data_IF_517313022272
#
_entry.id   IF_517313022272
#
_cell.length_a   1.000
_cell.length_b   1.000
_cell.length_c   1.000
_cell.angle_alpha   90.00
_cell.angle_beta   90.00
_cell.angle_gamma   90.00
#
_symmetry.space_group_name_H-M   'P 1'
#
loop_
_entity.id
_entity.type
_entity.pdbx_description
1 polymer ?
#
# COMPACT_ATOMS: atom_id res chain seq x y z
N UNK A 1 -2.83 -12.14 3.80
CA UNK A 1 -3.67 -13.37 4.75
C UNK A 1 -2.82 -12.50 6.33
N UNK A 2 -2.11 -12.30 6.58
CA UNK A 2 -1.41 -11.72 8.01
C UNK A 2 -1.74 -10.73 8.42
N UNK A 3 -2.16 -9.55 7.62
CA UNK A 3 -2.40 -8.62 8.30
C UNK A 3 -4.00 -8.80 9.29
N UNK A 4 -4.31 -8.07 10.03
CA UNK A 4 -5.61 -8.14 10.68
C UNK A 4 -6.64 -7.93 9.78
N UNK A 5 -7.81 -8.08 10.50
CA UNK A 5 -9.03 -8.13 9.82
C UNK A 5 -9.25 -8.93 8.76
N UNK A 6 -10.89 -9.12 8.52
CA UNK A 6 -11.79 -10.22 8.05
C UNK A 6 -11.70 -9.85 6.68
N UNK A 7 -11.44 -10.96 5.81
CA UNK A 7 -11.64 -11.69 4.11
C UNK A 7 -13.18 -11.50 4.04
N UNK A 8 -13.95 -9.88 3.08
CA UNK A 8 -15.28 -10.59 2.64
C UNK A 8 -15.18 -9.98 0.99
N UNK A 9 -15.76 -10.80 0.47
CA UNK A 9 -16.16 -10.15 -1.27
C UNK A 9 -16.82 -9.46 -1.21
N UNK A 10 -16.48 -8.35 -2.31
CA UNK A 10 -17.29 -6.67 -2.88
C UNK A 10 -16.68 -7.15 -4.11
N UNK A 11 -17.98 -6.67 -4.81
CA UNK A 11 -17.93 -6.37 -6.37
C UNK A 11 -16.89 -7.70 -7.17
N UNK A 12 -17.42 -8.87 -6.81
CA UNK A 12 -16.52 -9.83 -7.17
C UNK A 12 -15.39 -10.43 -6.95
N UNK A 13 -14.35 -9.29 -5.99
CA UNK A 13 -12.97 -9.58 -5.41
C UNK A 13 -12.65 -9.12 -3.76
N UNK A 14 -12.00 -9.88 -3.22
CA UNK A 14 -11.58 -10.38 -1.85
C UNK A 14 -11.20 -9.15 -1.47
N UNK A 15 -11.92 -8.40 -0.88
CA UNK A 15 -11.31 -7.06 0.20
C UNK A 15 -10.94 -7.07 1.70
N UNK A 16 -10.05 -7.21 2.30
CA UNK A 16 -10.04 -6.61 3.76
C UNK A 16 -10.28 -4.71 4.24
N UNK A 17 -11.09 -4.82 5.26
CA UNK A 17 -10.89 -3.54 5.76
C UNK A 17 -10.24 -2.94 6.40
N UNK A 18 -9.95 -1.63 6.47
CA UNK A 18 -9.16 -0.70 6.65
C UNK A 18 -9.53 0.14 7.71
N UNK A 19 -9.02 0.64 8.75
CA UNK A 19 -9.56 1.78 9.57
C UNK A 19 -8.01 2.19 10.35
N UNK A 20 -7.74 3.42 9.90
CA UNK A 20 -6.90 4.40 10.70
C UNK A 20 -7.08 4.54 12.05
N UNK A 21 -6.14 4.86 12.79
CA UNK A 21 -6.04 5.00 14.66
C UNK A 21 -6.70 6.00 15.00
N UNK A 22 -6.29 7.08 13.76
CA UNK A 22 -7.82 8.11 14.54
C UNK A 22 -9.03 8.22 13.22
N UNK A 23 -9.48 7.06 13.04
CA UNK A 23 -11.13 7.41 12.55
C UNK A 23 -11.54 7.52 13.76
N UNK A 24 -13.05 7.83 13.41
CA UNK A 24 -14.17 8.02 14.50
C UNK A 24 -14.37 6.77 15.33
N UNK A 25 -14.20 5.44 14.04
CA UNK A 25 -14.96 4.05 15.07
C UNK A 25 -13.55 3.41 15.36
N UNK A 26 -12.10 3.76 15.06
CA UNK A 26 -11.04 3.81 15.96
C UNK A 26 -10.90 4.23 17.39
N UNK A 27 -11.00 5.49 17.60
CA UNK A 27 -11.38 6.72 18.37
C UNK A 27 -12.45 6.00 19.27
N UNK A 28 -13.86 5.61 19.22
CA UNK A 28 -14.82 5.09 20.06
C UNK A 28 -14.32 3.87 20.41
N UNK A 29 -13.23 2.62 19.75
CA UNK A 29 -13.10 1.35 20.17
C UNK A 29 -11.86 1.68 21.42
N UNK A 30 -10.89 3.20 21.33
CA UNK A 30 -10.12 3.08 22.60
C UNK A 30 -8.82 4.19 22.35
N UNK A 31 -8.89 4.57 21.09
CA UNK A 31 -7.59 5.14 20.48
C UNK A 31 -7.92 6.73 20.51
N UNK A 32 -9.01 7.16 21.18
CA UNK A 32 -8.80 8.41 21.27
C UNK A 32 -7.96 9.04 22.22
N UNK A 33 -7.46 8.47 23.34
CA UNK A 33 -6.57 9.24 24.16
C UNK A 33 -4.91 9.96 23.18
N UNK A 34 -4.73 9.09 22.26
CA UNK A 34 -3.89 9.46 21.20
C UNK A 34 -3.89 10.72 20.17
N UNK A 35 -5.17 11.02 19.88
CA UNK A 35 -5.89 11.84 19.33
C UNK A 35 -6.46 13.34 20.51
N UNK A 36 -5.56 13.17 21.96
CA UNK A 36 -6.13 14.22 22.93
C UNK A 36 -7.74 14.57 22.53
N UNK A 37 -8.46 13.58 22.41
CA UNK A 37 -10.07 13.73 22.77
C UNK A 37 -10.56 12.64 23.46
N UNK A 38 -11.74 13.12 24.44
CA UNK A 38 -12.09 12.17 25.30
C UNK A 38 -13.17 11.13 24.68
N UNK A 39 -12.68 9.73 25.66
CA UNK A 39 -13.70 8.48 25.47
C UNK A 39 -14.84 8.97 25.29
N UNK A 40 -15.60 8.75 24.24
CA UNK A 40 -17.10 9.09 24.11
C UNK A 40 -17.91 7.69 23.20
N UNK A 41 -19.07 7.77 24.25
CA UNK A 41 -20.11 6.72 23.62
C UNK A 41 -20.90 7.03 22.12
N UNK A 42 -20.63 8.07 22.04
CA UNK A 42 -21.19 8.95 20.43
C UNK A 42 -20.46 8.91 20.21
N UNK A 43 -19.90 8.56 18.18
CA UNK A 43 -19.40 8.56 17.45
C UNK A 43 -19.00 9.89 16.47
N UNK A 44 -20.49 10.50 16.48
CA UNK A 44 -20.34 11.78 15.90
C UNK A 44 -19.17 12.57 16.95
N UNK A 45 -19.59 12.18 17.81
CA UNK A 45 -18.61 13.61 18.65
C UNK A 45 -16.79 13.68 18.45
N UNK A 46 -16.62 12.81 17.84
CA UNK A 46 -15.02 12.75 17.63
C UNK A 46 -15.14 13.35 16.46
N UNK A 47 -13.60 14.44 16.31
CA UNK A 47 -12.65 15.07 15.13
C UNK A 47 -12.44 13.75 14.30
N UNK A 48 -12.49 13.56 13.44
CA UNK A 48 -12.05 11.91 13.04
C UNK A 48 -10.75 12.90 12.03
N UNK A 49 -9.51 12.03 12.44
CA UNK A 49 -8.17 12.96 11.89
C UNK A 49 -7.39 11.31 10.70
N UNK A 50 -8.11 10.64 10.84
CA UNK A 50 -8.36 9.57 9.69
C UNK A 50 -9.22 8.35 9.20
N UNK A 51 -8.83 7.91 8.41
CA UNK A 51 -9.85 7.11 7.51
C UNK A 51 -10.12 5.77 7.63
N UNK A 52 -11.74 5.71 7.34
CA UNK A 52 -12.31 3.67 7.52
C UNK A 52 -12.53 3.91 6.06
N UNK A 53 -11.70 2.68 5.38
CA UNK A 53 -12.66 1.80 4.00
C UNK A 53 -12.15 0.42 3.73
N UNK A 54 -11.92 0.16 2.63
CA UNK A 54 -11.60 -1.21 2.19
C UNK A 54 -10.78 -1.14 1.19
N UNK A 55 -9.12 -2.20 1.64
CA UNK A 55 -7.94 -2.64 0.84
C UNK A 55 -8.13 -4.11 0.09
N UNK A 56 -8.11 -4.26 -1.29
CA UNK A 56 -8.27 -5.65 -1.53
C UNK A 56 -6.86 -6.05 -1.42
N UNK A 57 -7.72 -7.44 -1.46
CA UNK A 57 -6.77 -8.67 -0.48
C UNK A 57 -5.75 -9.26 -1.73
N UNK A 58 -4.66 -9.00 -1.36
CA UNK A 58 -3.66 -9.74 -2.64
C UNK A 58 -3.08 -10.79 -2.13
N UNK A 59 -3.80 -11.55 -1.35
CA UNK A 59 -3.04 -13.15 -1.15
C UNK A 59 -1.92 -12.74 0.21
N UNK A 60 -1.41 -14.36 0.37
CA UNK A 60 -0.37 -14.31 1.23
C UNK A 60 1.19 -13.74 1.08
N UNK A 61 1.61 -12.69 2.02
CA UNK A 61 2.72 -11.77 2.09
C UNK A 61 3.65 -12.26 1.38
N UNK A 62 3.83 -13.96 1.47
CA UNK A 62 5.17 -14.79 0.84
C UNK A 62 5.54 -14.08 -0.63
N UNK A 63 4.08 -14.18 -1.35
CA UNK A 63 3.77 -13.74 -2.96
C UNK A 63 4.35 -12.35 -3.05
N UNK A 64 3.76 -11.38 -2.57
CA UNK A 64 4.65 -9.65 -2.01
C UNK A 64 5.64 -10.11 -1.93
N UNK A 65 5.89 -10.49 -1.30
CA UNK A 65 8.03 -10.94 -0.80
C UNK A 65 8.46 -11.01 -2.31
N UNK A 66 8.34 -12.05 -2.71
CA UNK A 66 8.85 -12.59 -3.97
C UNK A 66 8.94 -11.68 -5.11
N UNK A 67 7.62 -10.95 -4.88
CA UNK A 67 7.62 -9.79 -6.31
C UNK A 67 8.59 -8.78 -6.22
N UNK A 68 8.14 -8.25 -5.10
CA UNK A 68 9.47 -7.37 -4.37
C UNK A 68 10.67 -8.02 -4.57
N UNK A 69 10.92 -8.66 -4.11
CA UNK A 69 12.85 -9.24 -3.65
C UNK A 69 13.15 -9.60 -5.53
N UNK A 70 12.01 -10.24 -6.52
CA UNK A 70 12.51 -9.85 -7.72
C UNK A 70 12.33 -8.74 -8.30
N UNK A 71 11.48 -7.69 -8.48
CA UNK A 71 11.89 -5.89 -8.72
C UNK A 71 13.58 -5.80 -8.19
N UNK A 72 13.45 -6.09 -6.75
CA UNK A 72 15.06 -5.26 -6.53
C UNK A 72 16.52 -6.19 -7.54
N UNK A 73 15.92 -7.47 -7.75
CA UNK A 73 17.09 -8.41 -8.57
C UNK A 73 17.01 -7.95 -9.64
N UNK A 74 16.04 -7.90 -10.44
CA UNK A 74 16.07 -7.04 -11.88
C UNK A 74 17.07 -5.59 -11.69
N UNK A 75 16.40 -4.77 -10.41
CA UNK A 75 16.95 -3.75 -10.74
C UNK A 75 18.65 -3.57 -10.85
N UNK A 76 19.27 -4.48 -9.64
CA UNK A 76 20.44 -4.74 -9.99
C UNK A 76 21.19 -5.47 -11.09
N UNK A 77 20.15 -6.18 -11.56
CA UNK A 77 20.99 -6.38 -12.73
C UNK A 77 21.11 -5.60 -13.87
N UNK A 78 20.14 -4.41 -14.01
CA UNK A 78 20.10 -3.37 -14.68
C UNK A 78 21.14 -2.52 -14.69
N UNK A 79 21.50 -2.31 -13.79
CA UNK A 79 22.68 -1.48 -13.20
C UNK A 79 23.73 -2.15 -12.64
N UNK A 80 24.01 -3.76 -13.06
CA UNK A 80 25.30 -4.16 -12.46
C UNK A 80 25.78 -4.07 -11.50
N UNK A 81 25.15 -4.51 -10.25
CA UNK A 81 25.13 -4.43 -9.22
C UNK A 81 25.12 -5.79 -8.29
N UNK A 82 26.36 -5.97 -7.74
CA UNK A 82 26.29 -7.12 -7.06
C UNK A 82 25.92 -7.64 -6.14
N UNK A 83 25.74 -6.12 -5.16
CA UNK A 83 25.05 -5.50 -3.94
C UNK A 83 24.66 -4.98 -3.85
N UNK A 84 23.71 -4.57 -2.75
CA UNK A 84 22.65 -3.24 -2.61
C UNK A 84 23.56 -2.38 -2.59
N UNK A 85 24.37 -2.28 -1.87
CA UNK A 85 25.48 -0.85 -1.13
C UNK A 85 26.24 -0.42 -2.73
N UNK A 86 26.00 -1.24 -3.45
CA UNK A 86 26.58 -1.07 -5.25
C UNK A 86 25.88 -0.64 -5.88
N UNK A 87 23.87 -0.91 -5.68
CA UNK A 87 23.61 -0.66 -6.25
C UNK A 87 23.21 1.69 -5.67
N UNK A 88 23.22 1.35 -4.34
CA UNK A 88 23.07 2.83 -4.12
C UNK A 88 24.03 3.34 -3.92
N UNK A 89 25.34 3.08 -4.31
CA UNK A 89 25.98 3.84 -4.64
C UNK A 89 25.98 4.17 -6.15
N UNK A 90 25.56 3.57 -6.87
CA UNK A 90 25.97 3.30 -8.97
C UNK A 90 24.95 4.03 -9.23
N UNK A 91 23.43 4.13 -8.65
CA UNK A 91 22.42 4.67 -8.96
C UNK A 91 22.29 6.17 -8.95
N UNK A 92 21.92 6.27 -10.05
CA UNK A 92 21.62 8.16 -10.50
C UNK A 92 20.24 7.94 -10.80
N UNK A 93 19.55 9.60 -10.05
CA UNK A 93 17.92 9.33 -10.71
C UNK A 93 17.79 10.60 -11.85
N UNK A 94 17.41 10.27 -12.80
CA UNK A 94 16.78 11.68 -13.71
C UNK A 94 15.19 11.81 -13.43
N UNK A 95 15.49 13.20 -13.18
CA UNK A 95 13.86 13.61 -13.52
C UNK A 95 13.29 13.75 -14.73
N UNK A 96 12.17 13.28 -15.22
CA UNK A 96 11.44 12.91 -16.28
C UNK A 96 10.46 13.75 -16.30
N UNK A 97 9.69 14.08 -17.15
CA UNK A 97 8.29 14.89 -17.85
C UNK A 97 6.91 13.97 -17.58
N UNK A 98 5.94 14.33 -17.02
CA UNK A 98 4.74 13.96 -17.09
C UNK A 98 4.60 12.97 -18.39
N UNK A 99 4.99 13.40 -19.48
CA UNK A 99 4.66 12.72 -21.00
C UNK A 99 6.12 11.84 -21.23
N UNK A 100 6.72 11.77 -20.89
CA UNK A 100 7.60 11.13 -20.74
C UNK A 100 7.50 9.70 -19.90
N UNK A 101 6.89 9.94 -18.94
CA UNK A 101 6.55 8.94 -17.72
C UNK A 101 5.10 8.43 -18.93
N UNK A 102 4.64 8.52 -19.27
CA UNK A 102 3.45 7.83 -20.20
C UNK A 102 4.18 7.62 -21.33
N UNK A 103 4.59 7.82 -22.08
CA UNK A 103 5.48 6.93 -22.95
C UNK A 103 6.57 6.34 -22.96
N UNK A 104 6.89 5.83 -21.15
CA UNK A 104 7.60 4.72 -20.88
C UNK A 104 6.69 4.05 -20.21
N UNK A 105 5.26 3.65 -20.41
CA UNK A 105 4.11 2.72 -19.92
C UNK A 105 4.33 1.95 -21.24
N UNK A 106 3.69 0.68 -21.05
CA UNK A 106 3.35 -0.03 -22.24
C UNK A 106 2.07 0.55 -22.84
N UNK A 107 2.07 0.84 -24.44
CA UNK A 107 1.12 1.85 -25.06
C UNK A 107 0.29 0.62 -26.24
N UNK A 108 -0.58 0.68 -26.49
CA UNK A 108 -0.92 -0.33 -28.07
C UNK A 108 -1.57 -1.19 -27.54
N UNK A 109 -1.33 -1.77 -26.40
CA UNK A 109 -1.17 -3.07 -26.30
C UNK A 109 -2.33 -3.75 -25.08
N UNK A 110 -3.49 -4.47 -25.42
CA UNK A 110 -4.55 -4.55 -23.94
C UNK A 110 -3.50 -5.87 -23.14
N UNK A 111 -3.40 -5.85 -22.20
CA UNK A 111 -3.01 -6.53 -20.96
C UNK A 111 -4.12 -7.31 -20.70
N UNK A 112 -3.35 -8.57 -20.73
CA UNK A 112 -4.69 -9.84 -20.66
C UNK A 112 -4.15 -9.91 -19.16
N UNK A 113 -5.27 -9.39 -17.99
CA UNK A 113 -5.10 -9.93 -16.51
C UNK A 113 -5.14 -11.07 -16.38
N UNK A 114 -4.48 -12.40 -16.03
CA UNK A 114 -4.64 -13.16 -15.30
C UNK A 114 -5.50 -13.59 -13.99
#
# INVERSE_FOLDING_TARGET
TESPGKIFKYKGKLYKNFRGMGSAGAMSAGSADRYFQKKNKNISKYVAEGVEGIVQFKGPLNKIIYQLVGGLKSSMGYMGSKTIKDLQKKSEFVKITKAGFYESMVHNVDQIKK
#
